data_IF_053445438667
#
_entry.id   IF_053445438667
#
_cell.length_a   1.000
_cell.length_b   1.000
_cell.length_c   1.000
_cell.angle_alpha   90.00
_cell.angle_beta   90.00
_cell.angle_gamma   90.00
#
_symmetry.space_group_name_H-M   'P 1'
#
loop_
_entity.id
_entity.type
_entity.pdbx_description
1 polymer ?
#
# COMPACT_ATOMS: atom_id res chain seq x y z
N UNK A 1 -2.18 -59.11 -1.20
CA UNK A 1 -1.19 -57.74 -1.89
C UNK A 1 -1.86 -56.86 -1.00
N UNK A 2 -1.12 -55.94 -0.77
CA UNK A 2 -1.17 -54.62 -0.26
C UNK A 2 -1.22 -53.89 -1.67
N UNK A 3 -2.24 -53.04 -1.50
CA UNK A 3 -2.96 -51.51 -2.79
C UNK A 3 -1.64 -50.49 -1.72
N UNK A 4 -0.35 -50.39 -3.06
CA UNK A 4 -0.21 -49.46 -2.63
C UNK A 4 -0.47 -48.02 -2.95
N UNK A 5 -0.92 -47.22 -2.20
CA UNK A 5 -1.70 -45.84 -2.28
C UNK A 5 -0.59 -44.92 -3.00
N UNK A 6 -0.58 -44.85 -4.40
CA UNK A 6 0.21 -43.98 -4.86
C UNK A 6 0.05 -42.27 -3.97
N UNK A 7 0.89 -41.48 -3.38
CA UNK A 7 0.89 -40.52 -3.43
C UNK A 7 1.22 -39.83 -4.09
N UNK A 8 0.13 -38.80 -5.14
CA UNK A 8 -0.13 -38.23 -5.92
C UNK A 8 0.99 -37.20 -5.43
N UNK A 9 2.46 -37.18 -6.08
CA UNK A 9 2.76 -35.88 -5.96
C UNK A 9 2.24 -34.47 -6.77
N UNK A 10 1.50 -33.42 -5.51
CA UNK A 10 0.97 -32.33 -6.03
C UNK A 10 1.98 -31.70 -7.06
N UNK A 11 1.38 -30.69 -8.05
CA UNK A 11 2.19 -30.55 -9.19
C UNK A 11 2.78 -29.21 -8.77
N UNK A 12 4.05 -29.30 -8.79
CA UNK A 12 4.88 -28.10 -8.78
C UNK A 12 3.99 -26.79 -8.71
N UNK A 13 3.38 -26.15 -7.92
CA UNK A 13 2.23 -24.77 -8.18
C UNK A 13 3.39 -23.91 -8.91
N UNK A 14 3.46 -22.67 -10.14
CA UNK A 14 4.03 -22.91 -10.72
C UNK A 14 4.18 -21.36 -9.57
N UNK A 15 5.51 -20.98 -9.57
CA UNK A 15 6.12 -19.79 -9.12
C UNK A 15 5.49 -18.42 -9.52
N UNK A 16 4.88 -17.65 -8.74
CA UNK A 16 3.98 -16.41 -9.37
C UNK A 16 5.06 -15.40 -9.76
N UNK A 17 4.92 -15.03 -10.96
CA UNK A 17 5.70 -13.92 -12.06
C UNK A 17 6.13 -12.73 -10.79
N UNK A 18 7.27 -12.11 -11.21
CA UNK A 18 7.36 -10.62 -10.91
C UNK A 18 6.81 -9.82 -11.64
N UNK A 19 7.02 -8.36 -11.89
CA UNK A 19 7.00 -7.16 -12.88
C UNK A 19 7.82 -6.32 -12.78
N UNK A 20 8.31 -5.69 -13.66
CA UNK A 20 9.01 -4.49 -13.96
C UNK A 20 8.12 -3.42 -13.39
N UNK A 21 8.39 -2.30 -13.29
CA UNK A 21 7.47 -0.95 -13.45
C UNK A 21 6.87 -0.79 -15.02
N UNK A 22 8.34 -0.91 -15.73
CA UNK A 22 7.36 -0.69 -17.10
C UNK A 22 6.45 -1.45 -17.64
N UNK A 23 6.73 -3.03 -16.96
CA UNK A 23 5.51 -4.03 -17.46
C UNK A 23 4.05 -3.60 -17.14
N UNK A 24 3.94 -2.97 -15.57
CA UNK A 24 3.01 -2.81 -15.04
C UNK A 24 2.47 -1.12 -15.80
N UNK A 25 3.33 -0.32 -15.98
CA UNK A 25 2.88 1.00 -16.78
C UNK A 25 2.42 0.49 -18.17
N UNK A 26 2.78 -0.71 -18.83
CA UNK A 26 2.62 -0.80 -20.37
C UNK A 26 1.66 -1.70 -20.50
N UNK A 27 1.30 -2.20 -19.09
CA UNK A 27 0.06 -3.52 -19.19
C UNK A 27 -1.33 -2.92 -19.51
N UNK A 28 -2.12 -3.67 -20.46
CA UNK A 28 -3.62 -2.98 -20.64
C UNK A 28 -4.09 -3.47 -19.50
N UNK A 29 -4.14 -3.99 -19.02
CA UNK A 29 -4.91 -4.45 -17.69
C UNK A 29 -4.61 -3.33 -16.70
N UNK A 30 -3.38 -2.70 -16.60
CA UNK A 30 -3.06 -1.98 -15.19
C UNK A 30 -4.24 -1.01 -14.74
N UNK A 31 -5.06 -0.15 -15.77
CA UNK A 31 -5.93 0.74 -14.69
C UNK A 31 -7.31 -0.74 -13.81
N UNK A 32 -7.59 -1.37 -15.18
CA UNK A 32 -8.76 -2.41 -14.16
C UNK A 32 -7.56 -2.77 -13.01
N UNK A 33 -6.49 -2.82 -12.90
CA UNK A 33 -6.02 -3.41 -11.32
C UNK A 33 -5.90 -2.69 -10.32
N UNK A 34 -5.84 -1.46 -10.77
CA UNK A 34 -6.00 0.25 -10.18
C UNK A 34 -7.56 0.30 -9.39
N UNK A 35 -8.29 -0.19 -10.27
CA UNK A 35 -9.92 0.04 -10.15
C UNK A 35 -10.05 -1.00 -8.76
N UNK A 36 -10.06 -2.25 -9.25
CA UNK A 36 -10.57 -3.52 -8.18
C UNK A 36 -9.35 -3.50 -6.93
N UNK A 37 -8.28 -2.88 -7.11
CA UNK A 37 -8.04 -2.35 -5.63
C UNK A 37 -8.48 -1.62 -4.80
N UNK A 38 -8.55 -0.44 -5.79
CA UNK A 38 -9.57 0.81 -5.02
C UNK A 38 -10.99 0.02 -4.32
N UNK A 39 -11.30 -0.40 -4.76
CA UNK A 39 -12.86 -0.70 -4.80
C UNK A 39 -13.50 -1.57 -3.24
N UNK A 40 -12.40 -2.71 -3.45
CA UNK A 40 -11.50 -3.61 -2.48
C UNK A 40 -11.23 -2.86 -0.74
N UNK A 41 -10.09 -1.51 -1.14
CA UNK A 41 -9.87 -0.57 -0.43
C UNK A 41 -10.85 0.21 0.25
N UNK A 42 -11.88 0.69 -0.62
CA UNK A 42 -12.95 1.57 -0.37
C UNK A 42 -14.00 0.46 0.87
N UNK A 43 -14.35 -0.63 0.10
CA UNK A 43 -15.30 -1.46 1.01
C UNK A 43 -14.13 -2.14 2.59
N UNK A 44 -13.26 -1.85 2.58
CA UNK A 44 -12.47 -1.97 4.10
C UNK A 44 -12.49 -0.88 4.93
N UNK A 45 -12.44 -0.07 4.00
CA UNK A 45 -12.39 1.71 4.84
C UNK A 45 -13.54 1.81 5.24
N UNK A 46 -14.96 1.58 5.12
CA UNK A 46 -16.44 1.41 5.35
C UNK A 46 -16.58 0.40 6.29
N UNK A 47 -15.75 -0.45 6.24
CA UNK A 47 -15.76 -1.47 7.65
C UNK A 47 -14.96 -1.40 8.71
N UNK A 48 -13.98 -0.80 8.76
CA UNK A 48 -12.90 -0.21 9.61
C UNK A 48 -12.41 0.97 10.06
N UNK A 49 -13.43 2.27 9.58
CA UNK A 49 -13.45 3.64 9.39
C UNK A 49 -12.20 4.05 10.60
N UNK A 50 -11.71 3.47 11.69
CA UNK A 50 -10.70 3.90 12.82
C UNK A 50 -9.24 3.18 12.39
N UNK A 51 -9.33 2.28 12.10
CA UNK A 51 -8.07 1.73 11.89
C UNK A 51 -7.77 2.26 10.30
N UNK A 52 -8.47 2.37 9.54
CA UNK A 52 -8.08 2.95 8.39
C UNK A 52 -7.74 4.57 8.34
N UNK A 53 -8.33 5.10 9.34
CA UNK A 53 -8.11 6.54 9.56
C UNK A 53 -6.81 6.66 10.15
N UNK A 54 -6.28 5.47 11.01
CA UNK A 54 -5.05 5.90 11.63
C UNK A 54 -4.51 5.16 10.47
N UNK A 55 -4.22 4.73 8.95
CA UNK A 55 -3.03 4.68 8.53
C UNK A 55 -3.14 5.83 6.79
N UNK A 56 -4.01 7.10 7.30
CA UNK A 56 -4.63 7.39 6.45
C UNK A 56 -3.73 8.29 5.61
N UNK A 57 -2.42 8.55 5.94
CA UNK A 57 -1.54 9.47 5.23
C UNK A 57 -0.38 8.34 4.82
N UNK A 58 0.50 8.73 3.89
CA UNK A 58 2.34 8.39 3.60
C UNK A 58 2.87 7.71 4.94
N UNK A 59 2.89 8.73 5.81
CA UNK A 59 4.42 8.65 6.57
C UNK A 59 3.91 7.69 7.82
N UNK A 60 2.54 7.43 7.78
CA UNK A 60 1.87 6.58 8.96
C UNK A 60 1.69 5.06 8.25
N UNK A 61 1.46 5.08 7.19
CA UNK A 61 1.33 3.75 5.88
C UNK A 61 2.75 3.01 6.23
N UNK A 62 4.02 3.93 5.96
CA UNK A 62 5.58 3.56 5.84
C UNK A 62 5.80 3.01 7.02
N UNK A 63 5.35 3.42 8.20
CA UNK A 63 5.70 3.03 9.58
C UNK A 63 5.01 2.08 10.14
N UNK A 64 3.96 1.96 9.67
CA UNK A 64 3.08 0.82 9.95
C UNK A 64 3.87 -0.63 9.56
N UNK A 65 4.03 -0.77 7.95
CA UNK A 65 4.57 -1.18 7.32
C UNK A 65 5.69 -1.63 7.76
N UNK A 66 6.11 -0.74 7.91
CA UNK A 66 8.13 -1.12 8.75
C UNK A 66 8.04 -1.56 10.04
N UNK A 67 6.92 -1.34 10.65
CA UNK A 67 7.04 -1.68 12.37
C UNK A 67 6.22 -3.65 12.23
N UNK A 68 5.91 -3.58 11.06
CA UNK A 68 5.47 -5.28 10.50
C UNK A 68 6.22 -6.12 9.80
N UNK A 69 7.12 -5.52 9.42
CA UNK A 69 8.45 -5.94 8.51
C UNK A 69 9.25 -6.22 9.79
N UNK A 70 9.77 -5.41 11.11
CA UNK A 70 10.50 -5.91 11.98
C UNK A 70 9.87 -6.83 12.73
N UNK A 71 8.49 -6.62 13.07
CA UNK A 71 7.48 -8.12 13.86
C UNK A 71 7.72 -9.60 13.05
N UNK A 72 7.60 -9.42 11.27
CA UNK A 72 7.55 -10.73 10.49
C UNK A 72 9.09 -11.18 10.63
N UNK A 73 10.18 -10.41 10.50
CA UNK A 73 11.54 -10.55 10.54
C UNK A 73 12.18 -11.21 12.09
N UNK A 74 11.55 -11.12 13.10
CA UNK A 74 11.41 -11.30 14.45
C UNK A 74 11.04 -12.61 14.67
N UNK A 75 9.74 -12.80 14.09
CA UNK A 75 8.76 -14.14 14.04
C UNK A 75 9.56 -15.50 13.60
N UNK A 76 10.31 -14.38 12.12
CA UNK A 76 10.47 -16.31 11.06
C UNK A 76 11.94 -16.39 11.65
N UNK A 77 12.57 -15.81 12.38
CA UNK A 77 14.21 -15.60 12.72
C UNK A 77 15.25 -15.13 11.97
N UNK A 78 14.45 -14.27 11.08
CA UNK A 78 15.32 -13.25 10.18
C UNK A 78 16.43 -12.25 10.57
N UNK A 79 15.87 -11.92 11.64
CA UNK A 79 16.31 -11.13 12.97
C UNK A 79 15.97 -11.38 14.17
N UNK A 80 17.22 -11.16 15.53
CA UNK A 80 16.53 -11.35 16.92
C UNK A 80 15.96 -9.83 17.58
N UNK A 81 15.41 -9.11 16.75
CA UNK A 81 15.31 -7.47 16.45
C UNK A 81 13.77 -7.37 17.10
N UNK A 82 12.68 -7.54 18.43
CA UNK A 82 11.48 -7.35 18.03
C UNK A 82 11.17 -5.58 17.56
N UNK A 83 9.93 -5.65 17.68
CA UNK A 83 9.31 -4.34 17.32
C UNK A 83 10.18 -3.35 18.86
N UNK A 84 11.11 -2.12 18.82
CA UNK A 84 11.06 -1.17 19.51
C UNK A 84 11.58 0.36 18.43
N UNK A 85 11.34 1.28 19.38
CA UNK A 85 11.58 2.46 19.15
C UNK A 85 13.14 2.34 18.01
N UNK A 86 14.15 1.88 18.64
CA UNK A 86 15.48 1.76 18.25
C UNK A 86 15.70 0.77 16.91
N UNK A 87 14.99 -0.06 17.01
CA UNK A 87 14.85 -1.11 15.84
C UNK A 87 13.95 -0.70 14.62
N UNK A 88 12.98 -0.09 15.07
CA UNK A 88 12.39 0.83 13.65
C UNK A 88 12.58 1.84 13.30
N UNK A 89 13.44 2.60 13.92
CA UNK A 89 14.75 3.87 13.00
C UNK A 89 15.47 2.95 12.41
N UNK A 90 15.75 2.28 13.03
CA UNK A 90 17.13 1.45 12.12
C UNK A 90 16.81 0.78 10.95
N UNK A 91 15.42 -0.19 10.98
CA UNK A 91 14.74 -0.71 9.67
C UNK A 91 14.17 0.85 8.73
N UNK A 92 14.08 1.56 8.93
CA UNK A 92 13.80 3.11 8.44
C UNK A 92 15.04 4.31 7.99
N UNK A 93 16.52 3.48 8.53
CA UNK A 93 17.67 3.96 8.28
C UNK A 93 17.82 4.44 6.34
N UNK A 94 18.45 5.76 6.33
CA UNK A 94 18.54 6.06 5.02
C UNK A 94 17.12 6.93 4.10
N UNK A 95 16.03 6.55 5.01
CA UNK A 95 14.91 7.74 4.35
C UNK A 95 14.41 8.85 5.67
N UNK A 96 13.75 9.66 5.30
CA UNK A 96 13.63 10.79 5.81
C UNK A 96 11.94 10.34 6.18
N UNK A 97 11.28 9.08 6.60
CA UNK A 97 9.85 8.64 6.61
C UNK A 97 9.58 9.26 8.11
N UNK A 98 10.75 9.44 9.35
CA UNK A 98 10.33 9.30 10.46
C UNK A 98 11.52 9.70 11.51
N UNK A 99 11.26 10.90 12.31
CA UNK A 99 12.16 11.02 13.25
C UNK A 99 12.25 10.31 14.66
N UNK A 100 13.29 10.23 15.55
CA UNK A 100 13.20 9.39 16.54
C UNK A 100 12.14 9.96 17.60
N UNK A 101 10.91 10.96 17.59
CA UNK A 101 10.14 11.49 18.12
C UNK A 101 8.99 10.90 17.21
N UNK A 102 8.81 11.38 15.93
CA UNK A 102 7.76 10.84 15.31
C UNK A 102 7.40 9.23 15.29
N UNK A 103 8.68 8.11 15.52
CA UNK A 103 8.54 6.63 15.71
C UNK A 103 8.30 6.45 17.29
N UNK A 104 8.32 7.43 18.21
CA UNK A 104 7.73 7.33 19.44
C UNK A 104 6.63 7.98 19.69
N UNK A 105 5.76 8.15 18.97
CA UNK A 105 4.61 9.24 19.11
C UNK A 105 3.68 8.09 18.13
N UNK A 106 3.91 7.47 17.19
CA UNK A 106 3.59 6.31 16.60
C UNK A 106 3.45 5.15 17.24
N UNK A 107 4.26 4.90 17.74
CA UNK A 107 4.37 3.45 18.83
C UNK A 107 3.09 3.82 19.80
N UNK A 108 3.33 4.75 20.73
CA UNK A 108 2.17 5.25 21.71
C UNK A 108 0.78 4.90 21.05
N UNK A 109 0.68 5.48 19.98
CA UNK A 109 -0.47 4.97 19.34
C UNK A 109 -0.86 3.65 18.74
N UNK A 110 0.10 2.90 18.36
CA UNK A 110 -0.26 1.56 18.26
C UNK A 110 -0.75 0.73 19.30
N UNK A 111 0.13 1.02 20.74
CA UNK A 111 -0.41 0.29 21.88
C UNK A 111 -1.71 1.14 22.35
N UNK A 112 -1.84 2.23 22.12
CA UNK A 112 -3.32 2.85 22.57
C UNK A 112 -4.23 2.34 21.36
N UNK A 113 -4.39 2.00 20.15
CA UNK A 113 -5.45 0.98 19.32
C UNK A 113 -5.11 -0.02 19.56
N UNK A 114 -4.34 -0.46 20.50
CA UNK A 114 -4.61 -2.22 20.83
C UNK A 114 -3.47 -3.15 19.76
N UNK A 115 -2.79 -2.79 18.55
CA UNK A 115 -2.01 -3.37 17.94
C UNK A 115 -0.97 -3.69 17.47
N UNK A 116 -0.27 -3.29 18.64
CA UNK A 116 0.95 -4.83 19.63
C UNK A 116 0.93 -4.55 21.13
N UNK A 117 1.31 -5.21 21.65
CA UNK A 117 1.59 -5.99 23.25
C UNK A 117 2.74 -6.14 23.24
N UNK A 118 3.16 -5.56 24.64
CA UNK A 118 4.32 -5.75 25.38
C UNK A 118 5.24 -7.27 25.09
N UNK A 119 6.87 -7.13 24.82
CA UNK A 119 7.19 -8.68 24.82
C UNK A 119 7.75 -8.59 26.39
N UNK A 120 7.47 -9.85 27.17
CA UNK A 120 8.40 -9.62 28.60
C UNK A 120 9.94 -9.48 28.22
N UNK A 121 10.16 -8.83 29.15
CA UNK A 121 11.49 -8.40 29.24
C UNK A 121 12.13 -8.62 30.73
N UNK A 122 13.42 -8.55 31.34
CA UNK A 122 14.13 -8.81 32.51
C UNK A 122 14.38 -7.24 32.61
N UNK A 123 14.73 -6.46 31.74
CA UNK A 123 14.88 -4.58 32.12
C UNK A 123 13.53 -4.25 32.19
N UNK A 124 12.99 -3.50 32.92
CA UNK A 124 12.36 -3.10 32.91
C UNK A 124 12.36 -1.75 32.08
N UNK A 125 13.44 -1.20 31.71
CA UNK A 125 14.14 0.07 30.39
C UNK A 125 13.31 -0.31 29.05
N UNK A 126 13.90 -1.60 29.06
CA UNK A 126 13.56 -1.96 27.88
C UNK A 126 11.66 -2.29 27.09
N UNK A 127 11.49 -1.14 25.95
CA UNK A 127 10.42 -1.40 25.62
C UNK A 127 10.28 -1.75 24.30
N UNK A 128 10.19 -3.53 24.59
CA UNK A 128 9.89 -4.54 23.23
C UNK A 128 8.37 -4.94 23.29
N UNK A 129 8.11 -4.47 21.72
CA UNK A 129 7.03 -5.13 21.61
C UNK A 129 6.64 -6.21 20.30
N UNK A 130 5.48 -6.72 20.35
CA UNK A 130 5.10 -7.67 19.12
C UNK A 130 3.88 -7.05 18.30
N UNK A 131 3.45 -7.11 17.57
CA UNK A 131 2.31 -6.80 16.19
C UNK A 131 1.22 -8.19 17.10
N UNK A 132 0.27 -7.65 17.02
CA UNK A 132 -0.99 -8.76 17.79
C UNK A 132 -1.75 -9.20 16.59
N UNK A 133 -2.14 -10.58 17.22
CA UNK A 133 -2.82 -11.17 16.17
C UNK A 133 -3.64 -10.44 14.93
N UNK A 134 -5.02 -9.25 15.72
CA UNK A 134 -5.58 -8.18 14.69
C UNK A 134 -4.85 -7.81 13.83
N UNK A 135 -3.57 -7.16 14.23
CA UNK A 135 -2.60 -6.29 13.52
C UNK A 135 -2.16 -7.00 11.93
N UNK A 136 -2.10 -8.73 12.14
CA UNK A 136 -1.77 -8.99 11.26
C UNK A 136 -2.91 -9.49 10.35
N UNK A 137 -4.23 -9.79 11.15
CA UNK A 137 -5.26 -9.95 10.16
C UNK A 137 -5.63 -8.56 9.12
N UNK A 138 -5.17 -7.30 9.83
CA UNK A 138 -5.76 -6.04 9.11
C UNK A 138 -4.31 -6.01 7.62
N UNK A 139 -2.88 -6.60 7.94
CA UNK A 139 -2.11 -6.33 6.81
C UNK A 139 -2.35 -7.84 5.89
N UNK A 140 -2.75 -8.69 6.40
CA UNK A 140 -3.18 -10.15 5.32
C UNK A 140 -3.97 -9.81 4.40
N UNK A 141 -5.52 -8.64 5.02
CA UNK A 141 -6.37 -8.05 3.91
C UNK A 141 -5.93 -7.22 2.98
N UNK A 142 -4.74 -6.39 3.64
CA UNK A 142 -4.04 -5.61 2.44
C UNK A 142 -2.95 -6.27 1.21
N UNK A 143 -2.88 -7.12 1.96
CA UNK A 143 -1.85 -8.15 1.16
C UNK A 143 -2.89 -8.61 0.19
N UNK A 144 -3.86 -9.42 0.27
CA UNK A 144 -4.84 -10.25 -0.47
C UNK A 144 -5.18 -8.96 -1.11
N UNK A 145 -5.75 -8.31 -0.88
CA UNK A 145 -6.45 -7.41 -2.01
C UNK A 145 -5.33 -7.10 -3.18
N UNK A 146 -3.95 -6.52 -3.05
CA UNK A 146 -3.47 -6.48 -3.71
C UNK A 146 -2.58 -7.74 -5.06
N UNK A 147 -2.81 -8.59 -3.88
CA UNK A 147 -2.51 -9.68 -4.88
C UNK A 147 -3.70 -10.42 -5.65
N UNK A 148 -4.97 -10.62 -5.28
CA UNK A 148 -5.82 -10.40 -6.24
C UNK A 148 -5.90 -9.39 -7.36
N UNK A 149 -5.54 -8.20 -7.18
CA UNK A 149 -5.87 -6.85 -8.50
C UNK A 149 -4.32 -7.74 -9.32
N UNK A 150 -2.90 -7.65 -8.76
CA UNK A 150 -2.18 -8.22 -9.34
C UNK A 150 -2.04 -9.74 -10.45
N UNK A 151 -3.23 -10.88 -10.11
CA UNK A 151 -3.50 -11.61 -10.53
C UNK A 151 -4.69 -10.88 -11.80
N UNK A 152 -5.30 -10.14 -11.95
CA UNK A 152 -5.61 -9.38 -13.12
C UNK A 152 -5.05 -9.25 -14.06
N UNK A 153 -3.76 -8.80 -13.82
CA UNK A 153 -2.68 -8.30 -15.13
C UNK A 153 -2.55 -9.58 -15.63
N UNK A 154 -2.30 -11.16 -15.18
CA UNK A 154 -1.87 -11.87 -15.79
C UNK A 154 -2.37 -13.47 -15.64
N UNK A 155 -3.34 -13.32 -14.92
CA UNK A 155 -4.58 -14.83 -14.75
C UNK A 155 -3.21 -15.23 -13.55
N UNK A 156 -2.42 -15.10 -12.34
CA UNK A 156 -2.14 -15.18 -11.63
C UNK A 156 -2.53 -15.66 -10.69
N UNK A 157 -2.09 -16.52 -9.79
CA UNK A 157 -2.14 -17.54 -8.46
C UNK A 157 -1.53 -16.61 -7.38
N UNK A 158 -0.85 -15.65 -7.13
CA UNK A 158 -1.02 -15.03 -5.79
C UNK A 158 -1.66 -15.53 -4.71
N UNK A 159 -2.64 -14.88 -4.93
CA UNK A 159 -4.07 -14.79 -4.20
C UNK A 159 -4.03 -16.23 -2.98
N UNK A 160 -4.49 -17.14 -4.47
CA UNK A 160 -4.68 -18.79 -4.26
C UNK A 160 -3.50 -19.38 -3.76
N UNK A 161 -2.20 -18.95 -3.51
CA UNK A 161 -1.15 -19.18 -3.54
C UNK A 161 -0.86 -18.85 -1.84
N UNK A 162 -1.03 -17.09 -1.01
CA UNK A 162 -1.42 -17.22 -0.28
C UNK A 162 -2.12 -17.53 0.84
N UNK A 163 -3.20 -17.99 0.27
CA UNK A 163 -4.60 -18.79 0.76
C UNK A 163 -3.86 -20.25 1.01
N UNK A 164 -3.04 -21.18 0.71
CA UNK A 164 -2.65 -22.27 0.68
C UNK A 164 -1.49 -22.38 1.49
N UNK A 165 -1.19 -20.88 1.56
CA UNK A 165 0.41 -20.66 2.12
C UNK A 165 0.33 -19.42 2.92
N UNK A 166 -0.55 -19.51 4.43
CA UNK A 166 -0.39 -18.32 4.96
C UNK A 166 0.65 -17.16 5.53
N UNK A 167 1.62 -18.27 5.83
CA UNK A 167 3.07 -17.83 6.18
C UNK A 167 3.91 -17.21 5.30
N UNK A 168 3.75 -17.59 4.01
CA UNK A 168 3.97 -16.74 2.69
C UNK A 168 4.00 -14.84 2.92
N UNK A 169 2.69 -14.57 3.83
CA UNK A 169 2.94 -12.93 4.46
C UNK A 169 4.27 -12.79 5.04
N UNK A 170 4.61 -13.86 5.85
CA UNK A 170 5.60 -13.48 7.12
C UNK A 170 7.10 -12.94 6.35
N UNK A 171 7.09 -13.55 5.42
CA UNK A 171 8.35 -13.91 4.33
C UNK A 171 8.33 -12.76 3.40
N UNK A 172 7.22 -12.42 2.71
CA UNK A 172 6.58 -11.41 1.59
C UNK A 172 6.59 -9.70 1.71
N UNK A 173 5.95 -9.89 3.38
CA UNK A 173 5.72 -8.81 3.26
C UNK A 173 7.22 -7.48 4.27
N UNK A 174 8.30 -7.70 4.68
CA UNK A 174 9.21 -7.08 4.53
C UNK A 174 9.97 -7.24 3.97
N UNK A 175 10.29 -8.13 2.72
CA UNK A 175 10.83 -7.80 1.03
C UNK A 175 10.08 -6.42 0.63
N UNK A 176 8.90 -6.54 0.41
CA UNK A 176 8.02 -5.62 0.10
C UNK A 176 8.48 -4.28 0.83
N UNK A 177 8.70 -4.39 1.92
CA UNK A 177 8.71 -2.80 2.77
C UNK A 177 10.07 -2.17 2.29
N UNK A 178 10.83 -3.50 2.28
CA UNK A 178 12.70 -2.93 2.08
C UNK A 178 12.49 -2.55 0.33
N UNK A 179 11.74 -3.13 -0.59
CA UNK A 179 11.55 -2.63 -1.90
C UNK A 179 11.12 -1.51 -2.28
N UNK A 180 9.89 -1.29 -1.32
CA UNK A 180 9.57 0.18 -1.49
C UNK A 180 9.93 1.69 -0.61
N UNK A 181 11.17 0.96 0.70
CA UNK A 181 11.46 1.83 0.89
C UNK A 181 13.52 2.08 0.43
N UNK A 182 13.73 1.09 -0.71
CA UNK A 182 14.40 1.33 -1.25
C UNK A 182 14.16 2.29 -2.73
N UNK A 183 13.23 2.77 -2.88
CA UNK A 183 12.24 3.49 -3.82
C UNK A 183 11.97 4.95 -3.52
N UNK A 184 12.72 6.07 -3.59
CA UNK A 184 13.07 7.14 -2.91
C UNK A 184 11.78 8.08 -3.83
N UNK A 185 11.18 7.98 -5.00
CA UNK A 185 9.94 8.66 -4.99
C UNK A 185 8.95 7.91 -4.45
N UNK A 186 9.04 6.97 -4.09
CA UNK A 186 7.91 6.07 -3.22
C UNK A 186 7.24 6.71 -2.17
N UNK A 187 8.65 6.77 -0.96
CA UNK A 187 8.65 7.44 0.39
C UNK A 187 8.82 9.09 -0.06
N UNK A 188 9.08 9.48 -1.30
CA UNK A 188 9.23 11.02 -1.32
C UNK A 188 8.60 11.21 -2.33
N UNK A 189 7.18 11.21 -2.38
CA UNK A 189 6.97 11.53 -4.17
C UNK A 189 6.74 12.63 -4.56
N UNK A 190 6.58 12.84 -5.95
CA UNK A 190 6.46 14.48 -6.98
C UNK A 190 5.41 14.91 -6.09
N UNK A 191 5.79 16.20 -6.48
CA UNK A 191 5.15 17.48 -5.38
C UNK A 191 3.72 17.39 -5.38
N UNK A 192 3.34 16.88 -6.93
CA UNK A 192 1.92 16.96 -7.44
C UNK A 192 1.34 15.69 -6.78
N UNK A 193 1.81 14.41 -6.60
CA UNK A 193 1.34 13.44 -5.30
C UNK A 193 1.47 13.95 -3.96
N UNK A 194 2.36 14.38 -3.69
CA UNK A 194 2.53 14.34 -2.35
C UNK A 194 1.65 15.29 -1.62
N UNK A 195 1.08 16.27 -2.61
CA UNK A 195 0.08 17.38 -2.28
C UNK A 195 -1.06 16.44 -1.71
N UNK A 196 -1.08 15.10 -1.93
CA UNK A 196 -2.75 14.58 -1.26
C UNK A 196 -1.96 13.45 -0.12
N UNK A 197 -1.07 12.49 -0.88
CA UNK A 197 -0.67 11.36 -0.22
C UNK A 197 0.39 11.79 1.57
N UNK A 198 0.46 13.26 1.60
CA UNK A 198 1.24 13.33 2.74
C UNK A 198 -0.16 13.86 3.60
N UNK A 199 -1.45 13.70 3.42
CA UNK A 199 -2.72 13.94 4.26
C UNK A 199 -3.38 13.13 4.30
N UNK A 200 -4.19 13.07 5.60
CA UNK A 200 -5.13 11.73 5.80
C UNK A 200 -6.03 11.94 4.63
N UNK A 201 -6.56 10.44 4.22
CA UNK A 201 -7.00 10.08 3.16
C UNK A 201 -6.96 10.70 1.70
N UNK A 202 -5.72 11.56 1.57
CA UNK A 202 -5.47 11.68 0.37
C UNK A 202 -5.36 11.19 -1.16
N UNK A 203 -4.81 10.07 -0.37
CA UNK A 203 -3.92 8.44 -1.15
C UNK A 203 -5.68 8.35 -2.01
N UNK A 204 -7.01 8.05 -1.18
CA UNK A 204 -7.97 7.74 -1.80
C UNK A 204 -8.44 8.57 -2.75
N UNK A 205 -8.28 9.76 -2.44
CA UNK A 205 -9.46 10.71 -2.74
C UNK A 205 -7.98 11.44 -4.49
N UNK A 206 -6.82 10.99 -4.81
CA UNK A 206 -5.95 10.66 -5.68
C UNK A 206 -6.37 9.62 -7.05
N UNK A 207 -6.33 8.27 -5.96
CA UNK A 207 -7.15 7.36 -6.84
C UNK A 207 -7.98 7.64 -7.55
N UNK A 208 -9.43 8.41 -6.94
CA UNK A 208 -10.61 8.80 -7.64
C UNK A 208 -10.36 9.63 -8.92
N UNK A 209 -9.43 10.56 -8.52
CA UNK A 209 -8.91 11.59 -10.01
C UNK A 209 -8.58 10.91 -10.58
N UNK A 210 -7.41 9.83 -10.48
CA UNK A 210 -6.89 9.45 -11.62
C UNK A 210 -7.75 8.71 -12.09
N UNK A 211 -8.69 7.74 -11.61
CA UNK A 211 -9.80 6.60 -12.09
C UNK A 211 -10.82 7.37 -13.35
N UNK A 212 -10.95 8.72 -12.42
CA UNK A 212 -12.12 9.53 -13.40
C UNK A 212 -11.41 10.00 -14.64
N UNK A 213 -9.97 10.15 -15.06
CA UNK A 213 -8.83 10.30 -15.86
C UNK A 213 -8.53 9.45 -16.57
N UNK A 214 -8.98 8.23 -16.66
CA UNK A 214 -9.23 6.76 -17.35
C UNK A 214 -9.53 6.99 -18.63
N UNK A 215 -9.13 6.57 -19.48
CA UNK A 215 -9.48 6.39 -20.81
C UNK A 215 -9.99 7.88 -21.93
N UNK A 216 -9.24 9.40 -20.68
CA UNK A 216 -10.02 10.48 -21.37
C UNK A 216 -8.43 10.88 -22.11
N UNK A 217 -9.08 11.72 -23.22
CA UNK A 217 -7.72 12.45 -24.22
C UNK A 217 -7.56 13.29 -23.44
N UNK A 218 -6.05 13.88 -23.75
CA UNK A 218 -5.63 15.42 -23.36
C UNK A 218 -5.90 16.30 -24.05
N UNK A 219 -6.51 17.37 -24.09
CA UNK A 219 -7.05 18.47 -24.71
C UNK A 219 -6.44 19.50 -24.61
N UNK A 220 -5.41 20.34 -24.84
CA UNK A 220 -4.72 21.74 -24.75
C UNK A 220 -4.08 21.56 -23.46
N UNK A 221 -3.41 20.30 -23.25
CA UNK A 221 -2.37 20.27 -22.18
C UNK A 221 -3.40 19.22 -21.03
N UNK A 222 -4.49 19.32 -21.14
CA UNK A 222 -5.83 18.68 -20.03
C UNK A 222 -6.46 17.55 -19.84
N UNK A 223 -6.44 16.99 -19.30
CA UNK A 223 -7.25 16.15 -19.12
C UNK A 223 -8.88 16.32 -18.74
N UNK A 224 -9.87 16.55 -19.21
CA UNK A 224 -11.36 16.81 -18.19
C UNK A 224 -11.91 16.02 -17.72
N UNK A 225 -12.19 15.98 -16.56
CA UNK A 225 -12.83 14.84 -15.61
C UNK A 225 -14.35 15.25 -15.45
N UNK A 226 -14.59 16.56 -15.66
CA UNK A 226 -16.00 16.91 -15.38
C UNK A 226 -16.29 17.78 -14.70
N UNK A 227 -17.79 17.72 -13.49
CA UNK A 227 -17.87 18.29 -12.90
C UNK A 227 -17.79 18.00 -11.66
N UNK A 228 -16.47 18.88 -10.77
CA UNK A 228 -15.99 17.98 -9.54
C UNK A 228 -16.13 19.27 -8.34
N UNK A 229 -16.85 19.06 -6.96
CA UNK A 229 -16.89 19.46 -5.85
C UNK A 229 -16.27 18.85 -4.69
N UNK A 230 -16.07 19.82 -3.47
CA UNK A 230 -15.34 19.25 -2.35
C UNK A 230 -16.02 18.89 -1.61
N UNK A 231 -17.50 18.80 -2.05
CA UNK A 231 -18.53 18.47 -0.87
C UNK A 231 -18.99 17.11 -1.19
N UNK A 232 -18.92 16.42 -2.62
CA UNK A 232 -19.51 15.46 -3.51
C UNK A 232 -18.21 14.74 -3.13
N UNK A 233 -17.26 14.99 -3.02
CA UNK A 233 -15.41 14.15 -2.93
C UNK A 233 -15.65 13.87 -1.52
N UNK A 234 -16.24 14.62 -0.73
CA UNK A 234 -16.08 14.61 1.08
C UNK A 234 -16.77 13.46 1.59
N UNK A 235 -18.48 13.14 0.63
CA UNK A 235 -18.90 12.43 1.14
C UNK A 235 -18.36 11.03 0.61
N UNK A 236 -18.25 10.80 0.09
CA UNK A 236 -17.52 9.25 -0.20
C UNK A 236 -15.94 8.77 0.32
N UNK A 237 -15.30 9.36 1.31
CA UNK A 237 -14.22 9.55 1.50
C UNK A 237 -14.14 9.84 2.76
N UNK A 238 -15.15 9.59 4.00
CA UNK A 238 -14.85 9.81 5.57
C UNK A 238 -13.98 11.19 5.56
N UNK A 239 -13.51 12.08 5.08
CA UNK A 239 -13.42 13.26 5.10
C UNK A 239 -13.49 14.68 5.55
N UNK A 240 -13.28 15.80 5.71
CA UNK A 240 -14.26 16.89 5.93
C UNK A 240 -14.42 18.00 4.61
N UNK A 241 -15.01 18.97 4.09
CA UNK A 241 -15.01 19.63 2.79
C UNK A 241 -14.18 20.29 2.72
N UNK A 242 -13.89 20.91 3.64
CA UNK A 242 -12.24 21.80 4.28
C UNK A 242 -11.12 21.36 3.68
N UNK A 243 -11.28 20.11 4.25
CA UNK A 243 -9.84 19.31 4.26
C UNK A 243 -10.02 19.33 2.71
N UNK A 244 -11.21 18.79 2.11
CA UNK A 244 -10.77 18.31 0.86
C UNK A 244 -10.33 19.21 -0.19
N UNK A 245 -10.81 20.66 -0.12
CA UNK A 245 -10.53 21.96 -0.36
C UNK A 245 -9.01 22.47 -0.10
N UNK A 246 -8.82 22.13 1.04
CA UNK A 246 -7.41 22.48 1.01
C UNK A 246 -6.61 21.39 -0.06
N UNK A 247 -6.41 20.44 -0.18
CA UNK A 247 -5.74 19.48 -0.47
C UNK A 247 -5.56 19.90 -2.26
N UNK A 248 -7.22 20.33 -2.90
CA UNK A 248 -7.63 20.78 -4.20
C UNK A 248 -6.45 22.23 -4.36
N UNK A 249 -6.86 23.16 -3.55
CA UNK A 249 -5.98 24.11 -3.18
C UNK A 249 -4.70 23.76 -3.63
N UNK A 250 -3.73 22.95 -2.83
CA UNK A 250 -2.08 22.81 -2.57
C UNK A 250 -2.05 22.19 -4.23
N UNK A 251 -2.86 21.53 -4.73
CA UNK A 251 -2.57 20.84 -6.16
C UNK A 251 -3.25 21.17 -7.20
N UNK A 252 -3.47 22.72 -6.93
CA UNK A 252 -3.81 23.56 -8.12
C UNK A 252 -2.92 24.79 -8.25
N UNK A 253 -2.56 25.30 -6.92
CA UNK A 253 -0.70 26.02 -6.74
C UNK A 253 -0.14 25.72 -7.77
N UNK A 254 0.20 24.07 -7.74
CA UNK A 254 0.83 23.34 -8.28
C UNK A 254 1.34 22.90 -9.82
N UNK A 255 -0.33 23.62 -10.35
CA UNK A 255 -0.50 23.36 -11.70
C UNK A 255 -1.19 22.17 -11.81
N UNK A 256 -1.17 20.88 -11.03
CA UNK A 256 -1.27 19.65 -11.32
C UNK A 256 -3.05 19.90 -11.45
N UNK A 257 -3.72 20.26 -10.79
CA UNK A 257 -5.52 20.40 -11.33
C UNK A 257 -6.23 21.63 -11.51
N UNK A 258 -7.02 22.25 -11.94
CA UNK A 258 -7.55 23.42 -11.77
C UNK A 258 -9.25 23.00 -12.18
N UNK A 259 -9.76 24.32 -12.43
CA UNK A 259 -11.16 24.12 -12.84
C UNK A 259 -11.43 25.80 -13.55
N UNK A 260 -12.55 25.25 -14.96
CA UNK A 260 -12.56 26.46 -16.03
C UNK A 260 -13.98 25.79 -16.38
N UNK A 261 -14.58 27.41 -16.79
CA UNK A 261 -16.04 27.65 -17.28
C UNK A 261 -16.24 26.41 -18.31
N UNK A 262 -16.76 25.70 -18.68
CA UNK A 262 -17.17 24.99 -19.70
C UNK A 262 -18.71 25.43 -20.12
N UNK A 263 -19.42 25.04 -21.26
CA UNK A 263 -20.45 24.93 -21.53
C UNK A 263 -21.99 24.34 -20.67
N UNK A 264 -21.04 23.55 -19.95
CA UNK A 264 -21.97 22.58 -19.29
C UNK A 264 -21.89 22.79 -17.81
N UNK A 265 -21.03 24.14 -17.31
CA UNK A 265 -20.41 24.33 -16.17
C UNK A 265 -19.23 24.79 -15.51
N UNK A 266 -19.18 24.38 -14.83
CA UNK A 266 -17.50 24.57 -14.43
C UNK A 266 -16.81 23.23 -13.93
N UNK A 267 -16.37 22.82 -14.79
CA UNK A 267 -15.38 21.34 -15.14
C UNK A 267 -13.78 21.32 -14.66
N UNK A 268 -13.54 20.35 -13.85
CA UNK A 268 -11.99 19.80 -13.15
C UNK A 268 -11.64 19.35 -14.51
N UNK A 269 -10.43 20.01 -14.30
CA UNK A 269 -9.01 19.35 -15.55
C UNK A 269 -7.96 18.97 -14.46
N UNK A 270 -7.38 17.75 -14.72
CA UNK A 270 -5.88 17.15 -14.24
C UNK A 270 -4.87 17.32 -15.35
N UNK A 271 -3.32 18.05 -14.66
CA UNK A 271 -2.65 17.76 -15.47
C UNK A 271 -2.04 16.44 -15.44
N UNK A 272 -1.87 16.09 -16.90
CA UNK A 272 -1.52 14.63 -17.58
C UNK A 272 -0.39 14.07 -16.83
N UNK A 273 0.58 15.18 -16.33
CA UNK A 273 1.85 15.09 -15.55
C UNK A 273 1.64 14.27 -14.29
N UNK A 274 0.18 15.11 -13.29
CA UNK A 274 -0.32 14.25 -12.68
C UNK A 274 -0.61 13.08 -11.93
N UNK A 275 -1.24 12.65 -13.56
CA UNK A 275 -1.93 11.30 -13.36
C UNK A 275 -0.79 9.98 -14.00
N UNK A 276 0.64 10.46 -14.98
CA UNK A 276 1.25 9.68 -15.56
C UNK A 276 2.37 9.61 -13.75
N UNK A 277 2.41 10.60 -12.79
CA UNK A 277 3.03 10.38 -11.67
C UNK A 277 2.66 9.38 -10.82
N UNK A 278 1.11 9.81 -10.83
CA UNK A 278 0.25 9.18 -10.05
C UNK A 278 0.30 7.74 -10.12
N UNK A 279 0.36 7.26 -11.75
CA UNK A 279 -0.05 5.54 -12.61
C UNK A 279 1.76 5.14 -11.87
N UNK A 280 2.89 5.76 -12.38
CA UNK A 280 4.20 5.33 -11.76
C UNK A 280 4.73 5.24 -10.24
N UNK A 281 3.57 5.92 -9.41
CA UNK A 281 3.72 5.49 -8.04
C UNK A 281 2.90 4.51 -7.93
N UNK A 282 1.84 3.91 -8.27
CA UNK A 282 1.31 2.71 -8.10
C UNK A 282 1.64 1.81 -8.47
N UNK A 283 2.66 1.69 -10.17
CA UNK A 283 3.56 0.42 -10.71
C UNK A 283 4.13 0.12 -9.72
N UNK A 284 5.26 1.26 -9.18
CA UNK A 284 6.39 0.94 -8.32
C UNK A 284 6.15 -0.03 -7.17
N UNK A 285 4.53 0.33 -6.62
CA UNK A 285 4.13 -0.53 -5.63
C UNK A 285 3.49 -1.97 -5.18
N UNK A 286 3.21 -1.92 -6.90
CA UNK A 286 2.51 -3.42 -7.43
C UNK A 286 3.99 -3.98 -7.92
N UNK A 287 4.85 -3.65 -8.11
CA UNK A 287 6.06 -3.66 -8.70
C UNK A 287 6.73 -4.60 -7.24
N UNK A 288 6.94 -3.93 -6.50
CA UNK A 288 7.19 -4.67 -5.34
C UNK A 288 6.57 -5.54 -4.85
N UNK A 289 5.21 -5.70 -4.86
CA UNK A 289 4.68 -6.28 -4.17
C UNK A 289 5.07 -7.89 -4.74
N UNK A 290 4.56 -7.82 -5.98
CA UNK A 290 4.40 -8.72 -7.76
C UNK A 290 6.18 -9.61 -6.90
N UNK A 291 7.17 -8.91 -6.51
CA UNK A 291 8.76 -9.06 -6.58
C UNK A 291 8.77 -9.85 -5.45
N UNK A 292 8.28 -9.15 -4.46
CA UNK A 292 8.33 -9.64 -2.75
C UNK A 292 7.84 -10.73 -2.92
N UNK A 293 6.28 -11.11 -3.64
CA UNK A 293 5.74 -12.57 -3.57
C UNK A 293 6.83 -14.06 -4.13
N UNK A 294 7.59 -13.31 -5.08
CA UNK A 294 7.37 -14.36 -6.07
C UNK A 294 9.00 -15.05 -5.75
N UNK A 295 9.91 -13.82 -4.73
CA UNK A 295 10.77 -14.38 -4.26
C UNK A 295 10.74 -14.95 -2.89
N UNK A 296 9.85 -14.50 -2.53
CA UNK A 296 9.36 -15.49 -0.62
C UNK A 296 8.48 -17.21 -0.76
N UNK A 297 7.88 -16.62 -2.66
CA UNK A 297 7.42 -18.16 -2.56
C UNK A 297 8.61 -19.37 -2.63
N UNK A 298 9.66 -19.12 -3.98
CA UNK A 298 10.84 -19.37 -4.11
C UNK A 298 11.75 -20.04 -2.76
N UNK A 299 11.69 -18.88 -1.91
CA UNK A 299 12.65 -19.46 -0.96
C UNK A 299 11.55 -20.50 0.19
N UNK A 300 9.97 -20.38 0.29
CA UNK A 300 9.67 -21.56 0.89
C UNK A 300 9.39 -22.68 0.10
N UNK A 301 9.60 -22.41 -1.07
CA UNK A 301 9.95 -23.96 -1.58
C UNK A 301 11.48 -25.18 -2.03
N UNK A 302 12.05 -23.79 -1.72
CA UNK A 302 13.86 -24.52 -1.33
C UNK A 302 13.36 -25.12 0.25
N UNK A 303 13.11 -24.58 0.94
CA UNK A 303 12.68 -25.08 2.33
C UNK A 303 12.19 -26.93 2.91
N UNK A 304 11.09 -26.61 1.85
CA UNK A 304 10.24 -27.44 1.41
C UNK A 304 11.62 -29.08 0.77
N UNK A 305 11.80 -28.99 0.06
CA UNK A 305 12.72 -29.30 -0.99
C UNK A 305 14.12 -30.40 -0.21
#
# INVERSE_FOLDING_TARGET
MPLTMQVSADPVRPLPRSFTVEEVMSSPHFAATLEASRDDLLGVHQRLPREVRYLADLQRWLLSQATLAVHFEYRTGLSDQPISPTNLLGFLKGTHVSSRNTTLSFLNEMIYYKLVDPLPSSDKRVRNYIARPYAEELIREWFHIHLRALDLMDDGNRFALSQSRPDLLFHAQPRMTRYVLAEREWFDPPAAVAAFVKADSGSNLLHHLAALAADKPVIDGKIWIGPISSARMAQGYLISQSHTGRLFAKARKLGAMGWEKTGHGRDCWLAPELVEAYHKWQAVKLSCVARAVAEAAAALQLDEA
#
